data_IF_260664494749
#
_entry.id   IF_260664494749
#
_cell.length_a   1.000
_cell.length_b   1.000
_cell.length_c   1.000
_cell.angle_alpha   90.00
_cell.angle_beta   90.00
_cell.angle_gamma   90.00
#
_symmetry.space_group_name_H-M   'P 1'
#
loop_
_entity.id
_entity.type
_entity.pdbx_description
1 polymer ?
#
# COMPACT_ATOMS: atom_id res chain seq x y z
N UNK A 1 21.80 7.83 26.95
CA UNK A 1 22.44 9.40 26.48
C UNK A 1 23.00 9.23 25.13
N UNK A 2 22.88 9.81 24.33
CA UNK A 2 23.10 11.29 23.72
C UNK A 2 21.12 12.34 24.25
N UNK A 3 20.91 13.12 24.57
CA UNK A 3 19.59 13.86 24.32
C UNK A 3 20.17 14.28 23.07
N UNK A 4 19.49 14.94 22.05
CA UNK A 4 19.67 15.35 20.67
C UNK A 4 19.84 16.83 20.94
N UNK A 5 20.87 17.63 21.10
CA UNK A 5 21.36 18.93 21.24
C UNK A 5 20.23 19.65 20.16
N UNK A 6 20.38 19.60 19.16
CA UNK A 6 19.19 20.45 18.35
C UNK A 6 17.67 20.59 19.11
N UNK A 7 17.40 19.83 19.82
CA UNK A 7 16.25 19.86 20.68
C UNK A 7 15.58 20.76 21.64
N UNK A 8 17.43 21.41 22.40
CA UNK A 8 16.81 22.45 23.48
C UNK A 8 16.74 24.23 22.51
N UNK A 9 17.49 24.06 21.56
CA UNK A 9 16.59 25.33 20.79
C UNK A 9 15.70 25.12 20.53
N UNK A 10 14.08 26.22 21.11
CA UNK A 10 13.23 26.27 20.33
C UNK A 10 13.84 27.66 19.14
N UNK A 11 13.26 27.07 17.84
CA UNK A 11 13.88 27.71 16.99
C UNK A 11 12.65 29.38 17.50
N UNK A 12 13.57 30.02 18.29
CA UNK A 12 13.25 31.62 18.07
C UNK A 12 12.37 32.02 16.85
N UNK A 13 10.94 31.99 17.10
CA UNK A 13 10.14 32.90 15.86
C UNK A 13 11.19 33.60 15.61
N UNK A 14 11.82 33.77 14.13
CA UNK A 14 13.01 35.11 14.04
C UNK A 14 12.23 36.24 13.90
N UNK A 15 12.22 36.93 15.48
CA UNK A 15 11.87 38.48 15.38
C UNK A 15 11.93 39.24 13.84
N UNK A 16 11.21 39.87 13.29
CA UNK A 16 11.48 40.93 11.90
C UNK A 16 12.32 41.92 12.80
N UNK A 17 13.36 42.45 12.41
CA UNK A 17 14.44 43.41 12.72
C UNK A 17 13.67 44.64 11.57
N UNK A 18 12.74 45.05 12.73
CA UNK A 18 12.28 46.12 11.81
C UNK A 18 12.85 47.29 11.33
N UNK A 19 12.52 48.01 10.14
CA UNK A 19 13.88 49.38 9.68
C UNK A 19 12.72 50.29 10.16
N UNK A 20 13.67 51.72 11.09
CA UNK A 20 12.74 52.59 11.59
C UNK A 20 12.43 53.39 10.64
N UNK A 21 11.68 54.07 11.07
CA UNK A 21 10.60 54.64 10.28
C UNK A 21 10.92 55.79 9.50
N UNK A 22 11.95 56.77 10.32
CA UNK A 22 12.67 57.89 9.72
C UNK A 22 13.13 57.50 8.35
N UNK A 23 14.01 56.15 8.08
CA UNK A 23 14.18 55.45 7.05
C UNK A 23 13.72 55.13 5.82
N UNK A 24 12.10 54.98 6.42
CA UNK A 24 11.45 54.44 5.38
C UNK A 24 10.67 55.80 4.81
N UNK A 25 10.65 56.43 6.08
CA UNK A 25 10.25 57.85 4.87
C UNK A 25 11.24 58.73 4.69
N UNK A 26 12.27 58.74 4.68
CA UNK A 26 13.44 59.55 3.48
C UNK A 26 13.33 58.77 2.35
N UNK A 27 13.12 57.49 2.29
CA UNK A 27 12.88 56.45 1.42
C UNK A 27 11.55 56.57 0.31
N UNK A 28 10.64 57.04 1.32
CA UNK A 28 9.69 57.44 0.09
C UNK A 28 9.38 58.40 -0.16
N UNK A 29 10.51 59.71 0.15
CA UNK A 29 10.31 61.24 -0.29
C UNK A 29 11.01 61.06 -1.75
N UNK A 30 11.82 60.18 -1.70
CA UNK A 30 12.14 60.08 -3.23
C UNK A 30 11.39 59.10 -4.28
N UNK A 31 9.95 59.00 -3.86
CA UNK A 31 8.98 58.20 -4.92
C UNK A 31 7.90 59.21 -5.17
N UNK A 32 7.14 58.73 -6.71
CA UNK A 32 6.23 59.23 -6.77
C UNK A 32 4.96 58.90 -6.03
N UNK A 33 4.27 60.32 -5.15
CA UNK A 33 2.74 59.44 -4.37
C UNK A 33 1.89 58.28 -4.42
N UNK A 34 2.66 57.46 -5.86
CA UNK A 34 1.87 56.64 -5.94
C UNK A 34 2.37 55.24 -5.59
N UNK A 35 3.80 54.85 -5.18
CA UNK A 35 4.36 54.11 -4.71
C UNK A 35 5.08 54.74 -3.15
N UNK A 36 5.33 53.32 -2.55
CA UNK A 36 5.84 53.13 -1.36
C UNK A 36 6.92 52.16 -0.98
N UNK A 37 7.77 51.93 -0.12
CA UNK A 37 8.67 51.40 0.07
C UNK A 37 7.82 50.83 1.31
N UNK A 38 7.69 49.28 1.66
CA UNK A 38 7.03 48.83 2.64
C UNK A 38 8.48 47.56 2.86
N UNK A 39 8.13 47.33 3.97
CA UNK A 39 9.41 46.08 4.82
C UNK A 39 8.61 44.69 4.47
N UNK A 40 9.83 43.68 3.97
CA UNK A 40 9.34 42.50 3.17
C UNK A 40 10.11 41.57 3.89
N UNK A 41 11.19 41.69 4.67
CA UNK A 41 12.33 41.26 5.44
C UNK A 41 13.17 42.08 6.25
N UNK A 42 13.41 40.60 6.96
CA UNK A 42 15.20 41.47 7.91
C UNK A 42 15.79 42.49 7.17
N UNK A 43 15.64 43.60 7.68
CA UNK A 43 16.46 44.88 6.95
C UNK A 43 16.05 44.29 5.16
N UNK A 44 15.03 44.37 4.71
CA UNK A 44 14.61 44.26 3.55
C UNK A 44 13.11 44.81 2.97
N UNK A 45 13.23 46.20 2.15
CA UNK A 45 11.99 46.88 2.20
C UNK A 45 11.97 46.78 -0.11
N UNK A 46 10.49 46.83 -0.30
CA UNK A 46 10.64 46.72 -1.43
C UNK A 46 9.79 47.50 -2.23
N UNK A 47 9.88 48.18 -3.19
CA UNK A 47 8.64 49.34 -3.82
C UNK A 47 7.41 48.41 -4.38
N UNK A 48 6.09 49.02 -3.70
CA UNK A 48 5.02 48.77 -3.82
C UNK A 48 4.04 49.66 -4.37
N UNK A 49 2.94 49.39 -5.16
CA UNK A 49 2.41 50.61 -5.38
C UNK A 49 0.94 50.42 -4.43
N UNK A 50 0.53 51.87 -4.14
CA UNK A 50 -0.84 52.32 -3.49
C UNK A 50 -1.97 52.00 -3.91
N UNK A 51 -2.03 51.49 -5.45
CA UNK A 51 -3.21 50.92 -5.83
C UNK A 51 -3.21 49.87 -5.81
N UNK A 52 -4.89 49.36 -6.05
CA UNK A 52 -5.33 47.36 -5.87
C UNK A 52 -4.76 46.90 -6.37
N UNK A 53 -4.78 47.31 -7.97
CA UNK A 53 -4.27 46.62 -8.82
C UNK A 53 -2.99 47.32 -9.43
N UNK A 54 -1.80 46.25 -9.99
CA UNK A 54 -0.94 46.56 -10.08
C UNK A 54 -0.38 45.90 -11.73
N UNK A 55 0.25 46.65 -12.61
CA UNK A 55 0.56 45.82 -13.84
C UNK A 55 2.23 46.20 -13.30
N UNK A 56 2.44 44.93 -13.71
CA UNK A 56 4.07 44.60 -13.74
C UNK A 56 4.52 44.28 -15.00
N UNK A 57 5.74 44.51 -15.43
CA UNK A 57 6.25 43.73 -17.05
C UNK A 57 7.71 44.01 -16.54
N UNK A 58 7.86 42.55 -16.76
CA UNK A 58 9.50 41.71 -16.48
C UNK A 58 9.50 40.90 -17.75
N UNK A 59 10.68 40.76 -17.96
CA UNK A 59 11.10 40.01 -19.12
C UNK A 59 11.91 38.43 -17.51
N UNK A 60 11.44 37.16 -18.44
CA UNK A 60 11.47 36.33 -17.99
C UNK A 60 12.31 35.23 -18.28
N UNK A 61 13.16 34.39 -17.88
CA UNK A 61 14.29 33.17 -18.27
C UNK A 61 13.49 32.43 -18.30
N UNK A 62 12.43 31.90 -19.20
CA UNK A 62 11.55 30.56 -20.30
C UNK A 62 12.70 29.89 -20.84
N UNK A 63 12.71 28.41 -20.37
CA UNK A 63 13.24 27.53 -21.21
C UNK A 63 12.15 26.51 -21.46
N UNK A 64 11.95 25.65 -22.45
CA UNK A 64 11.37 24.86 -23.20
C UNK A 64 9.90 25.14 -23.21
N UNK A 65 9.37 26.14 -23.47
CA UNK A 65 8.68 26.67 -24.21
C UNK A 65 7.27 26.56 -25.69
N UNK A 66 7.47 25.60 -26.11
CA UNK A 66 7.15 25.11 -27.58
C UNK A 66 5.62 25.04 -27.63
N UNK A 67 5.49 25.86 -28.11
CA UNK A 67 3.14 26.16 -28.84
C UNK A 67 2.69 27.20 -27.72
N UNK A 68 3.66 27.91 -26.87
CA UNK A 68 3.19 29.08 -26.30
C UNK A 68 3.17 30.38 -27.20
N UNK A 69 1.78 31.09 -27.37
CA UNK A 69 1.44 32.04 -27.75
C UNK A 69 1.61 33.45 -27.55
N UNK A 70 1.73 33.94 -26.41
CA UNK A 70 0.78 34.80 -25.60
C UNK A 70 1.61 34.35 -23.86
N UNK A 71 1.14 36.09 -23.31
CA UNK A 71 1.53 36.24 -21.39
C UNK A 71 0.66 35.25 -21.17
N UNK A 72 -0.63 35.27 -21.12
CA UNK A 72 -1.66 34.41 -20.89
C UNK A 72 -1.62 32.69 -20.80
N UNK A 73 -1.25 32.42 -21.94
CA UNK A 73 -0.40 31.10 -22.02
C UNK A 73 0.31 30.83 -21.31
N UNK A 74 1.45 31.58 -20.98
CA UNK A 74 3.00 31.40 -20.56
C UNK A 74 2.28 31.22 -18.89
N UNK A 75 2.04 32.40 -18.38
CA UNK A 75 1.26 32.28 -16.87
C UNK A 75 0.74 30.90 -16.63
N UNK A 76 0.05 30.45 -17.50
CA UNK A 76 -1.17 29.60 -17.28
C UNK A 76 -0.38 27.94 -17.71
N UNK A 77 0.97 27.86 -18.69
CA UNK A 77 1.81 26.70 -18.67
C UNK A 77 2.41 26.51 -16.90
N UNK A 78 3.14 27.79 -16.72
CA UNK A 78 4.03 27.65 -15.61
C UNK A 78 2.93 27.66 -14.37
N UNK A 79 1.54 27.75 -13.98
CA UNK A 79 0.81 27.14 -13.05
C UNK A 79 0.53 25.82 -13.27
N UNK A 80 0.53 25.81 -14.53
CA UNK A 80 0.10 23.97 -15.10
C UNK A 80 1.20 23.01 -14.55
N UNK A 81 2.54 23.54 -14.63
CA UNK A 81 4.22 22.58 -14.36
C UNK A 81 4.48 23.13 -13.21
N UNK A 82 3.67 23.92 -12.27
CA UNK A 82 4.34 24.69 -11.08
C UNK A 82 5.29 25.16 -10.76
N UNK A 83 6.42 25.01 -12.39
CA UNK A 83 7.10 25.86 -12.54
C UNK A 83 7.74 27.52 -11.81
N UNK A 84 9.12 27.13 -11.20
CA UNK A 84 9.26 28.66 -11.19
C UNK A 84 9.86 29.17 -12.15
N UNK A 85 9.88 30.94 -12.31
CA UNK A 85 11.25 31.51 -13.61
C UNK A 85 11.73 32.51 -12.79
N UNK A 86 12.99 32.41 -13.10
CA UNK A 86 13.55 33.75 -12.38
C UNK A 86 13.16 34.85 -13.67
N UNK A 87 13.11 35.88 -13.13
CA UNK A 87 12.92 37.33 -13.80
C UNK A 87 14.08 37.34 -14.24
N UNK A 88 14.24 37.60 -15.85
CA UNK A 88 15.61 38.42 -16.28
C UNK A 88 15.83 39.76 -16.22
N UNK A 89 17.26 40.61 -16.07
CA UNK A 89 16.77 42.02 -16.36
C UNK A 89 17.31 42.53 -15.31
N UNK A 90 17.77 43.39 -14.84
CA UNK A 90 18.25 44.59 -14.08
C UNK A 90 16.93 45.79 -13.65
N UNK A 91 15.80 45.39 -14.27
CA UNK A 91 14.84 46.58 -14.20
C UNK A 91 13.51 45.53 -14.12
N UNK A 92 12.52 45.96 -13.20
CA UNK A 92 11.18 45.54 -13.65
C UNK A 92 10.28 47.23 -13.71
N UNK A 93 9.32 46.94 -14.74
CA UNK A 93 8.30 47.93 -14.90
C UNK A 93 6.95 47.62 -13.86
N UNK A 94 6.59 48.69 -13.10
CA UNK A 94 5.62 48.86 -12.17
C UNK A 94 4.80 49.93 -13.05
N UNK A 95 3.33 49.76 -13.03
CA UNK A 95 2.03 50.78 -13.77
C UNK A 95 2.76 51.56 -14.64
N UNK A 96 3.76 51.64 -15.58
CA UNK A 96 4.50 52.02 -16.34
C UNK A 96 5.49 52.62 -15.81
N UNK A 97 6.01 52.85 -14.50
CA UNK A 97 7.43 53.17 -14.36
C UNK A 97 8.36 52.02 -13.87
N UNK A 98 9.67 52.36 -14.50
CA UNK A 98 10.90 51.13 -15.09
C UNK A 98 11.74 51.35 -13.53
N UNK A 99 11.80 50.80 -12.74
CA UNK A 99 12.85 50.48 -11.51
C UNK A 99 14.27 49.77 -11.49
N UNK A 100 15.09 50.08 -10.83
CA UNK A 100 16.18 48.98 -11.31
C UNK A 100 15.97 47.89 -10.15
N UNK A 101 16.86 47.06 -9.97
CA UNK A 101 16.44 46.21 -9.02
C UNK A 101 17.05 46.30 -7.85
N UNK A 102 18.47 46.98 -7.57
CA UNK A 102 18.39 47.58 -6.37
C UNK A 102 17.94 49.21 -5.92
N UNK A 103 17.08 49.39 -6.89
CA UNK A 103 16.17 50.53 -6.02
C UNK A 103 14.71 50.05 -5.61
N UNK A 104 14.12 48.90 -6.62
CA UNK A 104 12.86 47.83 -6.22
C UNK A 104 13.22 47.42 -5.08
N UNK A 105 14.10 46.51 -4.17
CA UNK A 105 14.57 45.99 -3.52
C UNK A 105 16.21 46.68 -2.98
N UNK A 106 15.51 47.43 -1.17
CA UNK A 106 16.70 48.19 -0.75
C UNK A 106 16.58 47.24 0.82
N UNK A 107 18.29 47.32 1.08
CA UNK A 107 18.55 46.69 2.60
C UNK A 107 19.34 48.15 3.28
N UNK A 108 18.35 48.76 3.73
CA UNK A 108 18.97 50.06 4.16
C UNK A 108 20.17 49.79 5.34
N UNK A 109 20.73 49.14 6.16
CA UNK A 109 20.49 48.58 7.17
C UNK A 109 22.01 47.84 6.88
N UNK A 110 22.13 47.35 5.54
CA UNK A 110 22.99 46.86 5.29
C UNK A 110 24.20 47.44 3.62
N UNK A 111 25.57 47.19 3.87
CA UNK A 111 26.68 48.13 3.04
C UNK A 111 26.24 47.32 1.14
N UNK A 112 25.65 46.25 1.52
CA UNK A 112 25.31 45.52 0.10
C UNK A 112 24.12 45.97 -0.31
N UNK A 113 24.10 45.91 -1.47
CA UNK A 113 22.92 45.94 -2.67
C UNK A 113 22.53 44.74 -2.82
N UNK A 114 21.00 44.30 -3.25
CA UNK A 114 20.59 42.94 -4.07
C UNK A 114 21.61 42.57 -4.79
N UNK A 115 22.13 43.03 -5.75
CA UNK A 115 22.99 42.38 -6.31
C UNK A 115 24.40 41.90 -5.61
N UNK A 116 24.75 42.51 -4.69
CA UNK A 116 26.14 42.59 -4.40
C UNK A 116 25.97 40.92 -3.44
N UNK A 117 24.49 40.57 -3.37
CA UNK A 117 24.34 39.00 -2.54
C UNK A 117 23.90 38.21 -3.56
N UNK A 118 24.03 38.66 -5.10
CA UNK A 118 23.76 37.43 -6.20
C UNK A 118 22.14 37.08 -6.03
N UNK A 119 20.95 37.96 -5.32
CA UNK A 119 19.83 38.06 -5.30
C UNK A 119 19.15 37.46 -7.13
N UNK A 120 17.71 36.74 -6.72
CA UNK A 120 17.30 36.44 -7.61
C UNK A 120 15.88 37.07 -7.48
N UNK A 121 15.23 37.20 -8.39
CA UNK A 121 13.55 37.21 -8.56
C UNK A 121 13.47 36.28 -9.27
N UNK A 122 12.04 35.70 -8.49
CA UNK A 122 11.56 34.20 -8.81
C UNK A 122 9.71 34.93 -9.11
N UNK A 123 9.75 34.57 -10.20
CA UNK A 123 7.79 34.63 -10.60
C UNK A 123 7.46 33.01 -9.75
N UNK A 124 6.87 32.69 -8.52
CA UNK A 124 6.00 31.83 -8.33
C UNK A 124 4.87 31.95 -8.89
N UNK A 125 4.39 30.50 -9.56
CA UNK A 125 2.84 30.52 -9.84
C UNK A 125 2.31 29.79 -8.49
N UNK A 126 0.92 30.70 -8.49
CA UNK A 126 -0.25 30.07 -7.33
C UNK A 126 0.24 28.45 -6.84
N UNK A 127 0.20 28.10 -5.81
CA UNK A 127 0.27 26.18 -5.39
C UNK A 127 -1.28 26.25 -5.75
N UNK A 128 -1.18 24.53 -6.90
CA UNK A 128 -2.58 23.98 -6.58
C UNK A 128 -3.49 24.29 -5.30
N UNK A 129 -5.12 23.76 -5.54
CA UNK A 129 -6.19 23.92 -4.80
C UNK A 129 -5.87 22.81 -3.71
N UNK A 130 -5.81 22.65 -2.63
CA UNK A 130 -5.89 21.23 -1.78
C UNK A 130 -6.82 20.17 -2.15
N UNK A 131 -5.79 19.24 -1.85
CA UNK A 131 -6.32 17.92 -1.95
C UNK A 131 -7.93 17.66 -1.83
N UNK A 132 -8.81 16.86 -2.51
CA UNK A 132 -9.96 16.66 -2.24
C UNK A 132 -10.65 15.38 -3.05
N UNK A 133 -11.54 14.97 -2.10
CA UNK A 133 -12.30 13.66 -2.12
C UNK A 133 -13.11 13.28 -3.15
N UNK A 134 -12.90 12.32 -3.82
CA UNK A 134 -13.64 11.25 -4.51
C UNK A 134 -14.17 9.97 -4.14
N UNK A 135 -15.06 9.46 -4.59
CA UNK A 135 -16.00 8.33 -4.32
C UNK A 135 -15.44 7.44 -5.29
N UNK A 136 -14.46 6.12 -5.07
CA UNK A 136 -13.93 5.26 -6.10
C UNK A 136 -14.72 3.77 -6.20
N UNK A 137 -15.47 3.50 -6.68
CA UNK A 137 -16.54 2.43 -6.93
C UNK A 137 -16.59 0.96 -7.89
N UNK A 138 -17.17 0.23 -7.37
CA UNK A 138 -17.80 -0.19 -8.63
C UNK A 138 -19.37 -1.82 -7.48
N UNK A 139 -20.21 -1.84 -8.69
CA UNK A 139 -21.42 -1.20 -8.11
C UNK A 139 -21.84 -0.69 -6.75
N UNK A 140 -22.21 -1.29 -5.85
CA UNK A 140 -22.80 -0.99 -4.72
C UNK A 140 -21.73 -0.33 -3.88
N UNK A 141 -20.31 -0.93 -4.02
CA UNK A 141 -19.27 -0.32 -3.14
C UNK A 141 -18.41 0.61 -3.45
N UNK A 142 -18.33 1.86 -2.74
CA UNK A 142 -17.13 2.82 -2.67
C UNK A 142 -16.23 3.11 -2.01
N UNK A 143 -15.24 3.01 -2.17
CA UNK A 143 -13.92 3.82 -1.14
C UNK A 143 -13.82 5.24 -1.39
N UNK A 144 -13.53 5.86 -0.30
CA UNK A 144 -13.19 7.61 -0.68
C UNK A 144 -11.66 7.76 -0.76
N UNK A 145 -11.85 8.44 -1.40
CA UNK A 145 -10.07 8.45 -1.98
C UNK A 145 -9.34 10.01 -1.88
N UNK A 146 -8.56 10.77 -1.86
CA UNK A 146 -8.16 11.82 -2.00
C UNK A 146 -7.49 12.14 -3.16
N UNK A 147 -7.68 13.04 -3.71
CA UNK A 147 -6.90 13.42 -4.93
C UNK A 147 -6.47 14.81 -5.11
N UNK A 148 -5.67 15.17 -6.10
CA UNK A 148 -4.53 16.24 -5.72
C UNK A 148 -4.32 16.42 -7.84
N UNK A 149 -4.55 17.70 -7.92
CA UNK A 149 -4.00 17.88 -9.30
C UNK A 149 -1.68 18.37 -9.06
N UNK A 150 -1.67 17.45 -10.49
CA UNK A 150 0.11 17.16 -10.54
C UNK A 150 0.45 17.66 -11.19
N UNK A 151 1.67 18.43 -11.59
CA UNK A 151 2.27 19.18 -12.80
C UNK A 151 1.75 18.72 -13.79
N UNK A 152 1.58 18.84 -15.04
CA UNK A 152 1.56 18.23 -16.18
C UNK A 152 1.79 19.68 -17.40
N UNK A 153 2.51 19.01 -18.39
CA UNK A 153 3.01 20.06 -19.14
C UNK A 153 2.69 20.18 -20.62
N UNK A 154 0.90 20.21 -20.41
CA UNK A 154 0.15 20.66 -21.62
C UNK A 154 -0.66 21.75 -20.91
N UNK A 155 -1.14 22.85 -22.14
CA UNK A 155 -1.57 23.97 -21.80
C UNK A 155 -3.38 23.26 -21.82
N UNK A 156 -3.80 22.57 -22.12
CA UNK A 156 -5.54 21.81 -22.35
C UNK A 156 -5.56 20.58 -21.78
N UNK A 157 -4.69 20.01 -20.94
CA UNK A 157 -4.74 19.09 -20.11
C UNK A 157 -4.42 19.17 -18.24
N UNK A 158 -5.24 18.35 -17.83
CA UNK A 158 -5.11 18.41 -16.28
C UNK A 158 -4.63 17.03 -16.24
N UNK A 159 -3.69 16.93 -14.95
CA UNK A 159 -3.36 15.48 -14.45
C UNK A 159 -4.15 15.65 -13.24
N UNK A 160 -4.87 14.90 -12.71
CA UNK A 160 -4.87 14.18 -11.24
C UNK A 160 -4.55 12.81 -10.76
N UNK A 161 -4.14 12.80 -9.18
CA UNK A 161 -3.40 11.71 -8.95
C UNK A 161 -3.91 11.49 -7.03
N UNK A 162 -4.27 10.05 -7.06
CA UNK A 162 -4.81 9.98 -5.53
C UNK A 162 -3.71 10.10 -4.73
N UNK A 163 -3.25 10.50 -3.29
CA UNK A 163 -2.19 11.04 -2.94
C UNK A 163 -2.56 9.97 -1.39
N UNK A 164 -3.68 9.63 -0.92
CA UNK A 164 -4.00 8.83 0.38
C UNK A 164 -3.43 7.29 0.65
N UNK A 165 -3.75 6.67 -0.35
CA UNK A 165 -3.49 5.29 -0.35
C UNK A 165 -2.22 4.93 -1.76
N UNK A 166 -1.51 4.09 -1.20
CA UNK A 166 0.04 3.58 -1.84
C UNK A 166 -0.69 2.40 -2.54
N UNK A 167 -0.99 1.01 -2.05
CA UNK A 167 -1.88 0.29 -2.87
C UNK A 167 -2.33 0.42 -3.52
N UNK A 168 -3.29 1.49 -4.16
CA UNK A 168 -4.04 1.55 -5.04
C UNK A 168 -4.34 2.71 -5.61
N UNK A 169 -3.62 3.13 -6.92
CA UNK A 169 -3.41 4.28 -7.13
C UNK A 169 -3.88 4.80 -8.56
N UNK A 170 -4.93 6.00 -8.60
CA UNK A 170 -5.45 6.28 -9.94
C UNK A 170 -5.23 7.18 -9.73
N UNK A 171 -5.06 7.66 -11.44
CA UNK A 171 -4.66 8.26 -12.22
C UNK A 171 -5.45 9.46 -13.18
N UNK A 172 -5.65 10.09 -13.74
CA UNK A 172 -6.57 11.02 -14.39
C UNK A 172 -6.22 12.20 -15.15
N UNK A 173 -6.16 12.02 -16.39
CA UNK A 173 -6.07 13.11 -17.31
C UNK A 173 -7.13 13.39 -17.93
N UNK A 174 -7.51 14.86 -17.67
CA UNK A 174 -8.89 15.59 -18.22
C UNK A 174 -8.33 15.91 -19.51
N UNK A 175 -8.43 16.21 -20.78
CA UNK A 175 -8.78 16.79 -22.22
C UNK A 175 -9.65 17.66 -21.80
N UNK A 176 -9.20 18.96 -21.83
CA UNK A 176 -10.38 20.40 -21.73
C UNK A 176 -10.62 20.31 -23.68
N UNK A 177 -10.12 20.14 -24.40
CA UNK A 177 -10.70 20.38 -25.81
C UNK A 177 -11.12 19.38 -26.51
N UNK A 178 -11.33 18.38 -26.32
CA UNK A 178 -12.08 16.95 -26.60
C UNK A 178 -13.48 16.61 -25.62
N UNK A 179 -13.14 17.10 -24.48
CA UNK A 179 -13.65 17.08 -23.17
C UNK A 179 -13.77 15.10 -22.82
N UNK A 180 -12.59 14.63 -23.20
CA UNK A 180 -12.59 13.26 -22.88
C UNK A 180 -11.66 12.87 -21.54
N UNK A 181 -11.76 11.89 -20.60
CA UNK A 181 -10.96 11.61 -19.93
C UNK A 181 -9.77 10.50 -20.12
N UNK A 182 -9.02 10.47 -19.91
CA UNK A 182 -7.95 9.46 -19.57
C UNK A 182 -7.98 8.17 -18.09
N UNK A 183 -8.01 7.43 -18.27
CA UNK A 183 -7.62 6.72 -16.18
C UNK A 183 -6.78 5.52 -16.44
N UNK A 184 -5.76 6.12 -15.60
CA UNK A 184 -4.74 5.28 -15.63
C UNK A 184 -4.78 4.79 -14.17
N UNK A 185 -4.87 3.36 -13.88
CA UNK A 185 -5.07 2.47 -12.38
C UNK A 185 -4.13 1.59 -12.19
N UNK A 186 -3.74 1.56 -10.94
CA UNK A 186 -2.32 0.65 -10.76
C UNK A 186 -2.21 0.05 -9.20
N UNK A 187 -1.97 -1.40 -8.91
CA UNK A 187 -1.98 -1.39 -8.08
C UNK A 187 -0.70 -2.02 -7.40
N UNK A 188 -0.03 -1.91 -6.03
CA UNK A 188 1.13 -1.83 -5.56
C UNK A 188 0.60 -3.54 -4.36
N UNK A 189 0.43 -4.44 -4.11
CA UNK A 189 0.08 -5.43 -3.42
C UNK A 189 0.93 -5.48 -1.92
N UNK A 190 2.50 -4.90 -1.72
CA UNK A 190 3.41 -4.56 -1.13
C UNK A 190 2.85 -3.51 -0.41
N UNK A 191 2.37 -2.93 -0.82
CA UNK A 191 2.14 -1.67 0.00
C UNK A 191 0.62 -1.40 1.03
N UNK A 192 -0.18 -2.46 0.69
CA UNK A 192 -1.25 -3.00 1.66
C UNK A 192 -0.92 -3.11 2.97
N UNK A 193 -1.58 -2.53 4.02
CA UNK A 193 -1.42 -2.82 5.56
C UNK A 193 -2.55 -3.85 5.89
N UNK A 194 -3.38 -4.72 5.17
CA UNK A 194 -4.11 -5.35 5.37
C UNK A 194 -4.26 -6.30 4.38
N UNK A 195 -4.90 -7.95 5.22
CA UNK A 195 -5.35 -8.80 3.66
C UNK A 195 -6.02 -8.35 3.18
N UNK A 196 -7.56 -7.94 3.98
CA UNK A 196 -8.84 -7.10 3.94
C UNK A 196 -8.79 -5.91 2.41
N UNK A 197 -7.81 -5.69 3.02
CA UNK A 197 -7.18 -4.13 2.06
C UNK A 197 -6.69 -4.80 0.48
N UNK A 198 -5.83 -5.98 0.39
CA UNK A 198 -5.66 -6.36 -0.77
C UNK A 198 -6.88 -6.95 -2.00
N UNK A 199 -7.90 -7.77 -1.03
CA UNK A 199 -8.60 -8.23 -1.39
C UNK A 199 -9.88 -7.28 -2.28
N UNK A 200 -10.06 -6.10 -1.48
CA UNK A 200 -10.94 -4.44 -1.57
C UNK A 200 -10.09 -4.02 -3.28
N UNK A 201 -8.74 -3.79 -3.06
CA UNK A 201 -8.12 -2.58 -4.25
C UNK A 201 -8.30 -4.23 -5.47
N UNK A 202 -7.78 -5.55 -4.86
CA UNK A 202 -7.72 -5.97 -6.44
C UNK A 202 -9.42 -6.54 -7.03
N UNK A 203 -10.52 -6.27 -6.39
CA UNK A 203 -11.61 -6.21 -6.72
C UNK A 203 -12.26 -4.88 -7.68
N UNK A 204 -11.16 -3.78 -7.00
CA UNK A 204 -11.45 -2.82 -7.39
C UNK A 204 -11.28 -2.55 -8.79
N UNK A 205 -9.52 -3.03 -8.91
CA UNK A 205 -8.82 -3.09 -10.37
C UNK A 205 -9.32 -3.86 -11.15
N UNK A 206 -9.98 -5.04 -10.76
CA UNK A 206 -10.80 -5.78 -11.80
C UNK A 206 -11.88 -5.41 -12.07
N UNK A 207 -12.86 -4.79 -11.91
CA UNK A 207 -14.11 -3.88 -11.98
C UNK A 207 -13.76 -2.60 -13.18
N UNK A 208 -12.16 -1.94 -12.21
CA UNK A 208 -12.21 -0.97 -14.04
C UNK A 208 -11.21 -1.64 -15.16
N UNK A 209 -10.62 -2.90 -15.13
CA UNK A 209 -10.19 -3.75 -15.84
C UNK A 209 -11.09 -4.03 -17.27
N UNK A 210 -12.59 -4.51 -16.37
CA UNK A 210 -14.05 -4.69 -17.33
C UNK A 210 -14.81 -3.91 -17.46
N UNK A 211 -14.45 -2.16 -17.39
CA UNK A 211 -15.07 -1.01 -17.79
C UNK A 211 -16.05 -1.04 -16.41
N UNK A 212 -16.24 -1.53 -15.39
CA UNK A 212 -17.43 -1.75 -14.62
C UNK A 212 -17.06 -0.67 -13.58
N UNK A 213 -15.55 -0.13 -13.41
CA UNK A 213 -15.32 0.94 -12.38
C UNK A 213 -16.68 2.28 -12.62
N UNK A 214 -15.99 3.24 -11.50
CA UNK A 214 -16.74 4.18 -10.99
C UNK A 214 -15.67 5.36 -10.37
N UNK A 215 -15.96 6.59 -10.86
CA UNK A 215 -15.34 7.73 -10.48
C UNK A 215 -16.41 8.97 -9.73
N UNK A 216 -16.43 9.44 -9.03
CA UNK A 216 -17.26 10.72 -9.12
C UNK A 216 -18.86 10.39 -9.05
N UNK A 217 -19.40 9.34 -9.41
CA UNK A 217 -20.51 9.15 -10.14
C UNK A 217 -20.62 8.81 -11.31
N UNK A 218 -19.61 8.61 -11.99
CA UNK A 218 -19.45 8.55 -13.36
C UNK A 218 -18.91 6.88 -13.62
N UNK A 219 -19.75 6.67 -14.47
CA UNK A 219 -19.46 5.14 -14.96
C UNK A 219 -18.30 5.36 -15.79
N UNK A 220 -17.29 4.36 -15.71
CA UNK A 220 -16.34 4.28 -17.19
C UNK A 220 -17.01 3.70 -18.51
N UNK A 221 -17.06 4.19 -19.46
CA UNK A 221 -17.22 3.10 -20.50
C UNK A 221 -16.86 2.72 -21.44
N UNK A 222 -15.50 2.12 -21.06
CA UNK A 222 -14.19 1.37 -21.37
C UNK A 222 -13.44 0.97 -20.52
N UNK A 223 -13.05 -0.62 -20.56
CA UNK A 223 -12.13 -1.11 -19.87
C UNK A 223 -10.60 -1.08 -20.46
N UNK A 224 -9.73 -1.94 -19.61
CA UNK A 224 -8.27 -2.49 -20.26
C UNK A 224 -8.43 -3.87 -20.11
N UNK A 225 -7.67 -4.46 -21.90
CA UNK A 225 -8.37 -5.64 -21.88
C UNK A 225 -6.92 -6.40 -22.16
N UNK A 226 -5.95 -7.47 -20.61
CA UNK A 226 -4.56 -7.41 -20.72
C UNK A 226 -5.35 -8.89 -20.11
N UNK A 227 -5.11 -10.08 -20.79
CA UNK A 227 -5.78 -10.84 -20.69
C UNK A 227 -4.79 -11.90 -19.82
N UNK A 228 -3.64 -11.60 -19.66
CA UNK A 228 -2.36 -12.02 -18.70
C UNK A 228 -2.17 -12.01 -17.49
N UNK A 229 -2.95 -10.55 -17.75
CA UNK A 229 -2.99 -10.06 -16.82
C UNK A 229 -4.07 -10.38 -15.56
N UNK A 230 -5.23 -10.50 -16.24
CA UNK A 230 -6.63 -10.91 -15.25
C UNK A 230 -6.46 -12.56 -15.06
N UNK A 231 -5.95 -13.52 -15.69
CA UNK A 231 -5.81 -14.90 -15.10
C UNK A 231 -4.81 -14.83 -13.81
N UNK A 232 -3.59 -13.73 -13.35
CA UNK A 232 -2.92 -13.58 -12.59
C UNK A 232 -3.76 -13.09 -11.40
N UNK A 233 -4.74 -12.12 -11.97
CA UNK A 233 -5.24 -11.30 -10.85
C UNK A 233 -6.58 -12.34 -9.93
N UNK A 234 -7.13 -13.34 -11.10
CA UNK A 234 -8.11 -13.83 -10.65
C UNK A 234 -7.31 -14.55 -9.52
N UNK A 235 -6.02 -15.83 -9.65
CA UNK A 235 -5.91 -16.23 -8.93
C UNK A 235 -5.49 -15.65 -7.19
N UNK A 236 -5.10 -14.42 -7.83
CA UNK A 236 -4.60 -13.80 -6.63
C UNK A 236 -5.77 -13.06 -5.35
N UNK A 237 -6.71 -13.28 -6.29
CA UNK A 237 -7.83 -12.52 -5.63
C UNK A 237 -8.63 -13.95 -5.13
N UNK A 238 -8.36 -15.16 -5.45
CA UNK A 238 -8.95 -16.15 -4.68
C UNK A 238 -8.08 -16.42 -3.77
N UNK A 239 -6.40 -16.61 -3.81
CA UNK A 239 -5.45 -16.66 -2.67
C UNK A 239 -5.93 -15.67 -1.18
N UNK A 240 -5.90 -14.41 -1.69
CA UNK A 240 -5.86 -13.37 -0.63
C UNK A 240 -7.29 -13.87 0.16
N UNK A 241 -8.32 -13.72 -0.49
CA UNK A 241 -9.68 -14.22 -0.06
C UNK A 241 -9.76 -15.21 0.75
N UNK A 242 -9.06 -16.38 0.55
CA UNK A 242 -8.76 -17.56 1.55
C UNK A 242 -8.04 -17.45 2.83
N UNK A 243 -7.02 -16.57 2.57
CA UNK A 243 -6.06 -16.12 3.69
C UNK A 243 -7.20 -15.03 4.53
N UNK A 244 -7.80 -13.80 3.98
CA UNK A 244 -8.82 -13.22 4.73
C UNK A 244 -9.87 -14.41 5.59
N UNK A 245 -10.89 -14.83 5.28
CA UNK A 245 -11.65 -16.30 5.49
C UNK A 245 -11.06 -16.69 7.10
N UNK A 246 -9.45 -17.42 6.10
CA UNK A 246 -8.96 -18.42 7.34
C UNK A 246 -8.49 -17.41 8.88
N UNK A 247 -8.03 -16.06 8.52
CA UNK A 247 -7.83 -14.61 9.33
C UNK A 247 -9.17 -14.36 10.27
N UNK A 248 -10.21 -14.16 9.58
CA UNK A 248 -11.39 -14.60 10.76
C UNK A 248 -12.12 -15.62 11.29
N UNK A 249 -11.52 -16.80 10.85
CA UNK A 249 -11.90 -18.12 10.90
C UNK A 249 -11.06 -18.28 12.64
N UNK A 250 -9.79 -17.92 12.64
CA UNK A 250 -8.71 -17.86 13.21
C UNK A 250 -8.26 -16.55 14.37
N UNK A 251 -9.20 -15.86 13.67
CA UNK A 251 -8.72 -13.85 14.58
C UNK A 251 -7.62 -14.27 15.02
N UNK A 252 -7.06 -14.49 13.76
CA UNK A 252 -5.04 -13.73 13.48
C UNK A 252 -5.35 -12.96 12.31
N UNK A 253 -4.37 -12.05 12.83
CA UNK A 253 -3.90 -10.93 11.44
C UNK A 253 -2.74 -11.58 11.34
N UNK A 254 -2.49 -11.58 9.44
CA UNK A 254 -1.37 -11.97 8.61
C UNK A 254 -1.53 -10.59 8.28
N UNK A 255 0.29 -10.71 8.36
CA UNK A 255 0.97 -9.44 7.87
C UNK A 255 1.12 -9.75 6.12
N UNK A 256 0.36 -8.59 5.06
CA UNK A 256 0.05 -9.26 3.45
C UNK A 256 1.74 -8.71 3.08
N UNK A 257 2.45 -7.72 3.87
CA UNK A 257 3.77 -7.54 2.87
C UNK A 257 4.65 -8.33 3.23
N UNK A 258 4.60 -9.88 3.43
CA UNK A 258 5.54 -10.91 3.30
C UNK A 258 5.55 -11.84 2.00
N UNK A 259 6.70 -11.90 2.03
CA UNK A 259 6.79 -13.13 0.60
C UNK A 259 5.76 -14.02 0.70
N UNK A 260 5.12 -14.88 -0.22
CA UNK A 260 4.32 -15.45 0.10
C UNK A 260 5.53 -17.27 -0.85
N UNK A 261 5.70 -17.87 0.17
CA UNK A 261 6.48 -18.70 0.01
C UNK A 261 5.25 -20.27 -0.66
N UNK A 262 5.96 -21.46 -1.49
CA UNK A 262 5.36 -22.04 -1.90
C UNK A 262 4.66 -22.94 -0.74
N UNK A 263 5.30 -23.05 0.47
CA UNK A 263 4.90 -23.84 1.47
C UNK A 263 3.38 -22.93 2.11
N UNK A 264 3.38 -21.94 1.85
CA UNK A 264 2.23 -21.21 2.14
C UNK A 264 1.19 -21.30 1.72
N UNK A 265 1.24 -21.20 0.08
CA UNK A 265 -0.13 -21.50 -0.46
C UNK A 265 -0.52 -23.03 -0.25
N UNK A 266 0.23 -23.61 0.28
CA UNK A 266 -0.36 -25.38 0.61
C UNK A 266 -0.84 -25.13 1.64
N UNK A 267 -0.31 -24.79 2.45
CA UNK A 267 -0.87 -24.81 4.16
C UNK A 267 -2.34 -23.34 4.08
N UNK A 268 -2.46 -22.31 2.88
CA UNK A 268 -3.45 -21.79 3.08
C UNK A 268 -4.47 -22.91 2.51
N UNK A 269 -4.33 -23.56 1.28
CA UNK A 269 -5.82 -24.55 0.90
C UNK A 269 -6.23 -25.09 2.17
N UNK A 270 -4.83 -26.28 2.76
CA UNK A 270 -5.27 -26.65 4.06
C UNK A 270 -6.21 -26.38 4.79
N UNK A 271 -5.41 -25.19 5.59
CA UNK A 271 -6.41 -24.18 6.46
C UNK A 271 -7.68 -23.67 5.61
N UNK A 272 -7.71 -23.01 4.48
CA UNK A 272 -9.23 -22.95 4.32
C UNK A 272 -9.86 -23.99 4.20
N UNK A 273 -9.65 -25.26 3.99
CA UNK A 273 -10.39 -26.42 4.43
C UNK A 273 -10.93 -27.00 5.00
N UNK A 274 -10.34 -26.75 5.74
CA UNK A 274 -10.53 -27.41 7.30
C UNK A 274 -11.56 -26.29 8.16
N UNK A 275 -11.21 -24.82 8.34
CA UNK A 275 -11.73 -24.21 8.81
C UNK A 275 -12.99 -23.78 8.45
N UNK A 276 -12.10 -23.30 6.93
CA UNK A 276 -13.77 -22.58 6.14
C UNK A 276 -14.67 -23.69 5.82
N UNK A 277 -14.53 -24.36 5.50
CA UNK A 277 -15.16 -25.75 4.26
C UNK A 277 -15.56 -26.83 5.57
N UNK A 278 -15.17 -26.78 6.58
CA UNK A 278 -15.58 -27.64 7.58
C UNK A 278 -14.93 -29.29 7.44
N UNK A 279 -14.03 -29.15 6.55
CA UNK A 279 -13.53 -30.75 5.75
C UNK A 279 -12.38 -30.87 5.96
N UNK A 280 -11.83 -32.41 5.94
CA UNK A 280 -10.76 -32.97 6.02
C UNK A 280 -10.28 -33.16 4.79
N UNK A 281 -8.36 -33.22 4.63
CA UNK A 281 -7.89 -33.45 3.35
C UNK A 281 -6.99 -34.60 3.52
N UNK A 282 -6.94 -34.93 1.96
CA UNK A 282 -5.92 -36.07 2.32
C UNK A 282 -4.66 -36.11 1.33
N UNK A 283 -3.62 -36.78 2.27
CA UNK A 283 -2.20 -36.52 1.17
C UNK A 283 -1.52 -38.07 1.24
N UNK A 284 -0.82 -38.59 0.18
CA UNK A 284 -0.30 -39.17 -0.53
C UNK A 284 1.44 -39.46 0.54
N UNK A 285 1.61 -40.40 1.07
CA UNK A 285 2.99 -40.29 2.15
C UNK A 285 3.57 -41.54 2.12
N UNK A 286 4.54 -41.24 1.95
CA UNK A 286 5.87 -42.73 2.25
C UNK A 286 6.04 -42.33 3.92
N UNK A 287 5.83 -43.28 4.81
CA UNK A 287 6.15 -43.50 6.26
C UNK A 287 6.78 -44.70 6.35
N UNK A 288 8.10 -44.45 6.62
CA UNK A 288 9.17 -45.46 7.28
C UNK A 288 8.67 -45.92 8.88
N UNK A 289 8.24 -44.23 9.42
CA UNK A 289 8.61 -44.58 10.75
C UNK A 289 7.62 -43.49 11.42
N UNK A 290 6.65 -44.07 12.68
CA UNK A 290 5.76 -43.09 13.69
C UNK A 290 5.91 -43.53 15.00
N UNK A 291 6.55 -42.38 15.28
CA UNK A 291 6.25 -42.29 16.75
C UNK A 291 5.42 -41.56 17.64
N UNK A 292 4.84 -42.50 18.07
CA UNK A 292 3.45 -42.21 19.12
C UNK A 292 3.16 -42.30 20.57
N UNK A 293 2.56 -41.38 21.43
CA UNK A 293 2.75 -41.92 22.76
C UNK A 293 1.60 -42.25 23.25
N UNK A 294 1.28 -43.63 24.10
CA UNK A 294 -0.03 -43.99 24.26
C UNK A 294 -0.31 -43.79 25.75
N UNK A 295 -1.89 -43.77 25.92
CA UNK A 295 -2.19 -43.60 27.36
C UNK A 295 -1.48 -44.76 28.36
N UNK A 296 -1.14 -45.66 27.99
CA UNK A 296 -0.88 -47.40 28.07
C UNK A 296 0.06 -48.49 27.45
N UNK A 297 0.65 -48.89 27.97
CA UNK A 297 1.46 -50.12 27.55
C UNK A 297 0.65 -50.72 26.19
N UNK A 298 0.92 -51.35 25.22
CA UNK A 298 0.33 -51.63 23.73
C UNK A 298 0.67 -52.78 24.40
N UNK A 299 -0.38 -53.50 23.49
CA UNK A 299 0.06 -55.10 23.22
C UNK A 299 -0.09 -55.25 22.06
N UNK A 300 1.61 -55.46 21.24
CA UNK A 300 2.53 -55.50 20.52
C UNK A 300 1.39 -56.70 19.42
N UNK A 301 1.32 -57.62 19.79
CA UNK A 301 0.23 -58.99 18.95
C UNK A 301 -1.09 -58.82 18.46
N UNK A 302 -1.34 -56.98 18.80
CA UNK A 302 -2.26 -56.83 18.33
C UNK A 302 -2.82 -56.35 16.73
N UNK A 303 -1.24 -55.88 16.75
CA UNK A 303 -1.42 -54.81 15.25
C UNK A 303 0.08 -55.26 14.59
N UNK A 304 1.09 -56.15 15.40
CA UNK A 304 2.52 -56.18 14.27
C UNK A 304 1.89 -56.87 12.99
N UNK A 305 2.72 -57.10 11.93
CA UNK A 305 2.34 -58.03 10.97
C UNK A 305 0.87 -57.47 10.25
N UNK A 306 0.07 -57.07 10.55
CA UNK A 306 -1.54 -56.93 10.45
C UNK A 306 -1.59 -55.78 9.01
N UNK A 307 -2.29 -56.23 7.95
CA UNK A 307 -2.58 -55.47 7.02
C UNK A 307 -3.53 -54.48 7.43
N UNK A 308 -3.72 -53.29 6.27
CA UNK A 308 -4.89 -52.06 6.46
C UNK A 308 -5.38 -51.94 7.98
N UNK A 309 -4.36 -51.82 8.48
CA UNK A 309 -4.29 -50.75 10.12
C UNK A 309 -4.68 -49.30 9.83
N UNK A 310 -5.79 -48.80 10.85
CA UNK A 310 -5.56 -47.46 10.66
C UNK A 310 -5.35 -46.86 11.94
N UNK A 311 -4.39 -45.81 12.00
CA UNK A 311 -3.89 -44.95 12.77
C UNK A 311 -4.30 -43.79 12.96
N UNK A 312 -5.13 -43.58 14.66
CA UNK A 312 -5.44 -41.60 14.90
C UNK A 312 -4.81 -41.37 15.74
N UNK A 313 -4.31 -40.13 15.39
CA UNK A 313 -3.60 -39.05 16.84
C UNK A 313 -4.19 -38.13 16.45
N UNK A 314 -3.95 -37.15 17.52
CA UNK A 314 -4.74 -35.64 17.76
C UNK A 314 -3.29 -35.65 18.50
N UNK A 315 -2.70 -34.23 17.61
CA UNK A 315 -1.43 -33.36 18.55
C UNK A 315 -1.85 -32.13 18.09
N UNK A 316 -1.08 -31.13 19.21
CA UNK A 316 -1.17 -30.01 19.35
C UNK A 316 0.00 -29.76 18.19
N UNK A 317 -0.17 -28.88 17.15
CA UNK A 317 1.29 -28.20 16.21
C UNK A 317 1.14 -26.74 16.08
N UNK A 318 1.88 -26.18 16.15
CA UNK A 318 2.39 -24.93 16.21
C UNK A 318 2.51 -24.92 14.40
N UNK A 319 2.14 -23.80 13.24
CA UNK A 319 2.06 -23.11 11.92
C UNK A 319 2.71 -21.98 12.37
N UNK A 320 3.30 -21.74 10.90
CA UNK A 320 3.84 -20.80 10.43
C UNK A 320 3.58 -19.82 9.47
N UNK A 321 2.56 -18.92 9.35
CA UNK A 321 1.95 -18.37 7.57
C UNK A 321 2.05 -17.14 8.05
N UNK A 322 2.67 -16.49 6.77
CA UNK A 322 2.83 -15.18 6.81
C UNK A 322 3.59 -14.05 7.61
N UNK A 323 5.13 -15.12 8.35
CA UNK A 323 5.31 -14.98 9.52
C UNK A 323 4.53 -14.99 10.51
N UNK A 324 3.31 -15.24 10.41
CA UNK A 324 2.55 -15.38 12.05
C UNK A 324 2.23 -16.96 12.44
N UNK A 325 2.72 -17.19 13.80
CA UNK A 325 2.67 -18.03 14.23
C UNK A 325 1.62 -18.45 15.23
N UNK A 326 0.58 -19.91 14.87
CA UNK A 326 -0.46 -19.61 15.95
C UNK A 326 -0.72 -21.43 16.03
N UNK A 327 -1.07 -21.93 17.00
CA UNK A 327 -0.92 -23.22 17.74
C UNK A 327 -2.61 -23.90 16.98
N UNK A 328 -2.68 -25.34 16.58
CA UNK A 328 -4.33 -25.85 16.17
C UNK A 328 -3.68 -27.10 16.94
N UNK A 329 -4.93 -27.86 16.97
CA UNK A 329 -4.91 -29.06 17.49
C UNK A 329 -5.11 -29.93 15.49
N UNK A 330 -4.34 -31.04 15.65
CA UNK A 330 -5.22 -31.73 14.05
C UNK A 330 -5.07 -33.24 14.84
N UNK A 331 -5.73 -33.48 14.08
CA UNK A 331 -6.70 -34.79 13.74
C UNK A 331 -6.27 -35.67 12.53
N UNK A 332 -5.13 -36.55 12.58
CA UNK A 332 -4.32 -37.06 11.74
C UNK A 332 -4.54 -39.04 11.83
N UNK A 333 -5.43 -39.08 10.77
CA UNK A 333 -6.11 -40.33 10.73
C UNK A 333 -4.86 -41.29 9.41
N UNK A 334 -4.17 -41.70 9.77
CA UNK A 334 -3.38 -42.72 8.79
C UNK A 334 -3.69 -44.31 8.40
N UNK A 335 -4.10 -44.42 6.71
CA UNK A 335 -4.62 -45.35 6.86
C UNK A 335 -3.83 -46.37 5.87
N UNK A 336 -4.15 -47.59 5.59
CA UNK A 336 -3.29 -48.19 5.06
C UNK A 336 -1.90 -48.62 5.60
N UNK A 337 -1.72 -48.60 6.60
CA UNK A 337 -0.69 -49.15 7.14
C UNK A 337 0.01 -50.50 8.02
N UNK A 338 0.78 -50.70 7.95
CA UNK A 338 1.62 -51.54 8.66
C UNK A 338 2.43 -51.45 9.62
N UNK A 339 2.35 -52.04 10.40
CA UNK A 339 3.23 -52.08 11.51
C UNK A 339 4.07 -53.30 11.54
N UNK A 340 5.38 -53.48 11.12
CA UNK A 340 7.07 -54.70 11.04
C UNK A 340 7.38 -54.65 12.51
N UNK A 341 6.96 -53.36 13.18
CA UNK A 341 7.94 -53.57 14.58
C UNK A 341 7.27 -52.05 15.63
N UNK A 342 7.60 -52.76 16.41
CA UNK A 342 7.38 -51.24 17.63
C UNK A 342 8.28 -51.32 18.74
N UNK A 343 9.84 -50.15 18.70
CA UNK A 343 9.94 -50.03 19.74
C UNK A 343 9.88 -48.67 20.92
N UNK A 344 9.96 -49.49 21.94
CA UNK A 344 9.66 -48.44 22.82
C UNK A 344 10.81 -47.52 23.50
N UNK A 345 10.75 -46.33 23.26
CA UNK A 345 11.61 -45.08 23.28
C UNK A 345 11.46 -44.76 24.56
N UNK A 346 10.36 -44.66 25.25
CA UNK A 346 10.03 -43.83 26.89
C UNK A 346 9.31 -44.67 27.51
N UNK A 347 9.39 -45.66 28.65
CA UNK A 347 8.43 -46.39 29.13
C UNK A 347 7.86 -45.01 30.73
N UNK A 348 8.31 -44.42 30.47
CA UNK A 348 7.30 -43.18 31.54
C UNK A 348 6.29 -42.34 30.33
N UNK A 349 5.95 -42.52 29.22
CA UNK A 349 5.07 -41.62 28.56
C UNK A 349 4.49 -43.28 27.89
N UNK A 350 5.03 -44.10 27.59
CA UNK A 350 4.55 -44.86 26.99
C UNK A 350 4.85 -44.85 25.49
N UNK A 351 5.82 -43.90 25.17
CA UNK A 351 6.30 -43.55 23.71
C UNK A 351 6.94 -44.90 22.69
N UNK A 352 6.41 -45.20 21.79
CA UNK A 352 6.75 -46.28 20.47
C UNK A 352 6.95 -45.40 19.36
N UNK A 353 8.24 -46.45 19.14
CA UNK A 353 8.60 -45.83 17.43
C UNK A 353 8.04 -47.17 17.15
N UNK A 354 7.16 -46.80 16.17
CA UNK A 354 6.59 -47.70 14.73
C UNK A 354 7.26 -47.96 13.53
N UNK A 355 7.82 -48.89 13.20
CA UNK A 355 8.83 -48.94 11.92
C UNK A 355 7.15 -49.76 11.12
N UNK A 356 7.12 -48.80 10.61
CA UNK A 356 6.26 -49.08 9.25
C UNK A 356 6.59 -49.72 7.93
N UNK A 357 6.19 -50.77 7.15
CA UNK A 357 6.00 -51.43 6.15
C UNK A 357 4.72 -50.81 4.91
N UNK A 358 5.33 -51.18 3.45
CA UNK A 358 4.01 -50.84 2.35
C UNK A 358 3.52 -52.18 2.30
N UNK A 359 3.10 -52.98 3.09
CA UNK A 359 2.52 -54.52 2.50
C UNK A 359 1.53 -54.52 1.81
N UNK A 360 1.26 -53.56 0.88
CA UNK A 360 0.18 -53.76 -0.06
C UNK A 360 0.03 -53.23 -1.53
N UNK A 361 -0.33 -53.63 -2.58
CA UNK A 361 -0.56 -52.95 -3.87
C UNK A 361 -0.98 -51.25 -3.49
N UNK A 362 -1.33 -50.63 -2.24
CA UNK A 362 -2.09 -49.55 -1.64
C UNK A 362 -0.82 -48.84 -0.94
N UNK A 363 -0.95 -47.38 -1.46
CA UNK A 363 -0.68 -46.27 -1.06
C UNK A 363 -0.68 -45.79 0.60
N UNK A 364 0.04 -45.79 1.51
CA UNK A 364 -0.24 -44.94 2.34
C UNK A 364 -0.84 -43.87 1.87
N UNK A 365 -1.79 -43.30 3.25
CA UNK A 365 -2.61 -42.05 2.93
C UNK A 365 -2.51 -41.78 4.37
N UNK A 366 -2.94 -40.15 4.03
CA UNK A 366 -3.36 -39.50 6.05
C UNK A 366 -4.52 -38.68 5.87
N UNK A 367 -5.66 -38.98 6.23
CA UNK A 367 -6.60 -38.20 6.42
C UNK A 367 -6.32 -36.57 7.49
N UNK A 368 -6.17 -35.27 7.17
CA UNK A 368 -6.28 -34.68 8.50
C UNK A 368 -7.47 -33.52 8.49
N UNK A 369 -7.50 -33.29 9.81
CA UNK A 369 -8.63 -31.89 9.66
C UNK A 369 -8.00 -31.50 11.17
N UNK A 370 -7.97 -30.09 10.99
CA UNK A 370 -7.70 -29.22 11.65
C UNK A 370 -8.70 -28.43 12.56
N UNK A 371 -8.09 -28.17 13.96
CA UNK A 371 -9.43 -27.68 15.00
C UNK A 371 -8.32 -26.43 15.77
N UNK A 372 -9.54 -25.53 16.35
CA UNK A 372 -9.08 -24.29 17.18
C UNK A 372 -8.45 -24.99 18.71
N UNK A 373 -8.80 -26.05 19.00
CA UNK A 373 -9.27 -26.22 20.65
C UNK A 373 -9.01 -27.86 20.54
N UNK A 374 -8.62 -28.72 21.84
CA UNK A 374 -8.51 -30.03 22.31
C UNK A 374 -9.91 -30.51 21.88
N UNK A 375 -10.97 -29.81 22.71
CA UNK A 375 -11.91 -30.64 22.62
C UNK A 375 -12.90 -30.93 21.56
N UNK A 376 -12.90 -30.43 20.85
CA UNK A 376 -13.59 -30.12 19.15
C UNK A 376 -12.76 -31.12 18.35
N UNK A 377 -10.89 -31.38 18.87
CA UNK A 377 -10.66 -32.37 17.90
C UNK A 377 -10.84 -33.60 18.27
N UNK A 378 -11.25 -33.98 19.69
CA UNK A 378 -11.41 -35.12 20.42
C UNK A 378 -12.68 -35.87 20.23
N UNK A 379 -13.96 -34.55 20.50
CA UNK A 379 -15.05 -34.71 20.11
C UNK A 379 -15.30 -35.47 18.27
N UNK A 380 -14.79 -34.52 17.43
CA UNK A 380 -14.34 -35.39 15.98
C UNK A 380 -13.67 -36.84 16.20
N UNK A 381 -12.46 -36.89 16.55
CA UNK A 381 -12.00 -38.59 16.73
C UNK A 381 -13.10 -39.55 17.50
N UNK A 382 -13.88 -39.03 17.94
CA UNK A 382 -14.56 -40.34 18.84
C UNK A 382 -15.98 -40.59 18.15
N UNK A 383 -16.44 -39.43 17.28
CA UNK A 383 -17.86 -39.90 15.96
C UNK A 383 -16.53 -40.04 14.67
N UNK A 384 -15.78 -39.94 14.58
CA UNK A 384 -15.44 -40.00 12.88
C UNK A 384 -15.53 -41.29 12.55
N UNK A 385 -16.10 -41.41 11.35
CA UNK A 385 -16.07 -42.99 10.56
C UNK A 385 -14.59 -43.84 10.25
N UNK A 386 -13.87 -44.62 10.95
CA UNK A 386 -13.01 -45.28 10.56
C UNK A 386 -12.94 -45.94 9.34
N UNK A 387 -14.59 -46.00 8.48
CA UNK A 387 -14.41 -47.12 7.11
C UNK A 387 -13.52 -46.36 5.96
N UNK A 388 -12.70 -47.21 5.84
CA UNK A 388 -11.45 -46.90 4.96
C UNK A 388 -12.16 -46.41 3.29
N UNK A 389 -13.14 -46.79 2.79
CA UNK A 389 -13.95 -46.39 1.55
C UNK A 389 -13.93 -45.13 1.79
N UNK A 390 -14.54 -44.60 2.99
CA UNK A 390 -15.26 -43.15 2.88
C UNK A 390 -13.95 -42.30 3.42
N UNK A 391 -12.93 -42.96 3.94
CA UNK A 391 -11.17 -42.04 3.68
C UNK A 391 -10.79 -41.76 2.79
N UNK A 392 -10.98 -43.09 2.01
CA UNK A 392 -10.53 -43.15 0.27
C UNK A 392 -10.98 -41.76 -0.53
N UNK A 393 -12.55 -41.63 -0.46
CA UNK A 393 -13.44 -40.39 -1.01
C UNK A 393 -12.66 -39.39 -0.58
N UNK A 394 -11.92 -39.14 0.58
CA UNK A 394 -11.64 -37.50 0.79
C UNK A 394 -10.85 -36.93 -0.09
N UNK A 395 -10.83 -35.54 -0.63
CA UNK A 395 -10.08 -34.67 -1.81
C UNK A 395 -8.57 -34.79 -1.57
N UNK A 396 -8.04 -34.87 -2.23
CA UNK A 396 -6.39 -35.26 -2.29
C UNK A 396 -5.95 -33.83 -2.69
N UNK A 397 -5.02 -33.07 -1.60
CA UNK A 397 -4.62 -31.77 -1.75
C UNK A 397 -2.72 -31.89 -1.80
#
# INVERSE_FOLDING_TARGET
MFANFKKAFKQEEETMYKIPEIILENLNDKLSDRFEYIQVGNDMCTIMSKEKEVEIKAKLKLKNMEGIKNTGEAIEYLYRTQQEVEIAGKSIELDGVKFDINELIKMPLRNKNFNDLNGKLILKPHPFPKPFKLMVGYGDKNIEMLFQRQPYADLHKILFKSIDRKSLVISYIVDEVIGNMIINVSIHIGEAESVEEIVEISRIYKCFMSGEGRIADINLNRGFDNITEKDGLDSLIEFWNKVDLISKELGILFNPKRDILKKDVNLVERLYRCFVKDKPYKEIVDLENLTVKCSTELDKKQFINKDGLVLEIVDPKTYELLEEKFDIYTVTTWCNVMVKDAELVDKKNWEYKFIMDTDSDKKIFRVIKYFKNKEDAEKYREGFSRNVTDLENVELI
#
